data_IF_889741789056
#
_entry.id   IF_889741789056
#
_cell.length_a   1.000
_cell.length_b   1.000
_cell.length_c   1.000
_cell.angle_alpha   90.00
_cell.angle_beta   90.00
_cell.angle_gamma   90.00
#
_symmetry.space_group_name_H-M   'P 1'
#
loop_
_entity.id
_entity.type
_entity.pdbx_description
1 polymer ?
#
# COMPACT_ATOMS: atom_id res chain seq x y z
N UNK A 1 14.61 -2.07 -8.25
CA UNK A 1 14.39 -3.77 -7.80
C UNK A 1 13.73 -3.86 -6.85
N UNK A 2 14.50 -3.31 -5.56
CA UNK A 2 14.26 -4.07 -4.03
C UNK A 2 12.54 -3.46 -3.62
N UNK A 3 11.80 -2.56 -4.21
CA UNK A 3 10.70 -2.54 -4.27
C UNK A 3 9.72 -3.86 -4.88
N UNK A 4 10.65 -5.13 -5.03
CA UNK A 4 9.89 -6.14 -5.97
C UNK A 4 9.95 -7.18 -4.80
N UNK A 5 11.08 -6.92 -3.80
CA UNK A 5 11.64 -8.20 -2.80
C UNK A 5 10.96 -8.00 -1.75
N UNK A 6 10.64 -6.81 -0.79
CA UNK A 6 9.47 -6.52 0.10
C UNK A 6 8.22 -6.98 -0.55
N UNK A 7 7.79 -7.17 -1.91
CA UNK A 7 6.86 -7.86 -2.19
C UNK A 7 6.55 -8.94 -2.57
N UNK A 8 7.83 -9.30 -2.16
CA UNK A 8 7.86 -11.09 -2.17
C UNK A 8 7.76 -11.73 -0.66
N UNK A 9 8.27 -11.25 -0.10
CA UNK A 9 8.62 -11.52 1.55
C UNK A 9 6.97 -11.16 1.88
N UNK A 10 6.49 -10.50 1.87
CA UNK A 10 4.98 -10.41 2.41
C UNK A 10 3.91 -11.15 2.36
N UNK A 11 4.10 -11.65 0.98
CA UNK A 11 3.14 -13.01 0.29
C UNK A 11 3.13 -14.23 1.11
N UNK A 12 4.60 -14.49 1.28
CA UNK A 12 5.07 -15.89 2.14
C UNK A 12 4.51 -15.97 3.59
N UNK A 13 4.87 -14.93 4.27
CA UNK A 13 4.66 -14.76 5.89
C UNK A 13 3.05 -14.18 6.44
N UNK A 14 2.45 -13.47 5.37
CA UNK A 14 0.84 -12.93 5.84
C UNK A 14 -0.30 -13.76 6.53
N UNK A 15 -0.20 -13.66 7.53
CA UNK A 15 -1.41 -14.72 8.26
C UNK A 15 -2.87 -14.76 7.70
N UNK A 16 -3.05 -15.76 7.06
CA UNK A 16 -4.50 -15.69 5.85
C UNK A 16 -5.51 -15.70 7.15
N UNK A 17 -5.69 -14.21 7.23
CA UNK A 17 -7.33 -13.62 8.37
C UNK A 17 -8.45 -14.80 7.49
N UNK A 18 -9.15 -14.95 8.85
CA UNK A 18 -10.66 -15.97 8.19
C UNK A 18 -11.07 -15.19 7.62
N UNK A 19 -11.89 -16.01 6.76
CA UNK A 19 -12.59 -15.32 5.57
C UNK A 19 -13.86 -14.84 6.40
N UNK A 20 -14.22 -15.34 7.96
CA UNK A 20 -15.65 -14.91 8.31
C UNK A 20 -16.06 -13.91 8.58
N UNK A 21 -14.64 -12.67 9.12
CA UNK A 21 -14.78 -11.48 9.91
C UNK A 21 -15.10 -10.15 9.26
N UNK A 22 -14.32 -10.54 8.25
CA UNK A 22 -14.17 -9.38 6.93
C UNK A 22 -15.08 -8.21 6.47
N UNK A 23 -15.22 -7.31 7.06
CA UNK A 23 -15.88 -6.50 6.38
C UNK A 23 -15.89 -5.86 5.25
N UNK A 24 -16.19 -6.54 3.51
CA UNK A 24 -16.27 -6.26 2.32
C UNK A 24 -17.17 -4.75 1.96
N UNK A 25 -15.41 -4.07 1.97
CA UNK A 25 -15.96 -2.34 2.00
C UNK A 25 -14.57 -1.83 0.91
N UNK A 26 -15.13 -1.12 0.05
CA UNK A 26 -13.90 -0.09 -0.46
C UNK A 26 -14.69 1.24 -0.77
N UNK A 27 -13.94 2.13 0.64
CA UNK A 27 -14.31 3.37 0.76
C UNK A 27 -13.62 4.97 -0.24
N UNK A 28 -14.20 5.65 -1.14
CA UNK A 28 -13.19 6.30 -1.51
C UNK A 28 -13.41 7.45 -0.81
N UNK A 29 -12.51 8.07 -0.72
CA UNK A 29 -12.47 9.15 0.16
C UNK A 29 -12.40 10.45 -1.12
N UNK A 30 -12.85 11.58 -1.18
CA UNK A 30 -12.56 12.97 -1.91
C UNK A 30 -12.81 14.38 -1.03
N UNK A 31 -12.35 15.37 -1.69
CA UNK A 31 -12.05 16.68 -1.08
C UNK A 31 -13.70 17.07 -1.18
N UNK A 32 -14.16 16.64 -2.65
CA UNK A 32 -15.54 17.20 -3.08
C UNK A 32 -15.87 16.23 -3.64
N UNK A 33 -17.74 16.04 -3.54
CA UNK A 33 -18.26 14.95 -4.17
C UNK A 33 -19.11 15.40 -5.33
N UNK A 34 -18.31 15.30 -6.55
CA UNK A 34 -19.25 15.70 -7.83
C UNK A 34 -21.03 15.14 -7.31
N UNK A 35 -21.67 15.89 -8.69
CA UNK A 35 -23.01 15.34 -8.93
C UNK A 35 -23.32 14.47 -9.64
N UNK A 36 -23.14 13.37 -8.67
CA UNK A 36 -23.59 12.32 -9.34
C UNK A 36 -25.13 11.52 -9.44
N UNK A 37 -25.52 11.72 -10.38
CA UNK A 37 -26.65 11.25 -10.36
C UNK A 37 -26.97 9.60 -10.62
N UNK A 38 -27.90 9.07 -10.20
CA UNK A 38 -28.57 7.75 -10.27
C UNK A 38 -28.39 7.28 -11.71
N UNK A 39 -28.56 7.85 -12.47
CA UNK A 39 -28.55 6.89 -14.10
C UNK A 39 -26.93 7.14 -14.32
N UNK A 40 -25.65 7.91 -13.77
CA UNK A 40 -24.92 7.95 -13.94
C UNK A 40 -24.09 6.55 -13.11
N UNK A 41 -24.53 6.59 -12.02
CA UNK A 41 -24.66 5.68 -10.93
C UNK A 41 -24.50 3.96 -12.11
N UNK A 42 -25.75 3.70 -12.07
CA UNK A 42 -26.44 2.73 -13.13
C UNK A 42 -25.21 2.90 -14.31
N UNK A 43 -25.10 3.57 -15.10
CA UNK A 43 -24.58 3.52 -16.23
C UNK A 43 -23.15 3.11 -15.58
N UNK A 44 -22.37 3.38 -14.41
CA UNK A 44 -21.29 2.51 -14.07
C UNK A 44 -20.97 1.54 -13.27
N UNK A 45 -21.69 1.43 -13.16
CA UNK A 45 -22.11 -0.49 -12.46
C UNK A 45 -22.37 -1.11 -13.72
N UNK A 46 -23.22 -0.84 -14.53
CA UNK A 46 -23.36 -1.68 -15.56
C UNK A 46 -22.08 -1.77 -16.71
N UNK A 47 -21.15 -1.01 -16.41
CA UNK A 47 -19.65 -0.90 -17.38
C UNK A 47 -18.85 -1.71 -16.46
N UNK A 48 -18.67 -1.74 -15.23
CA UNK A 48 -18.11 -2.72 -14.02
C UNK A 48 -18.57 -4.25 -14.52
N UNK A 49 -19.68 -4.50 -14.68
CA UNK A 49 -20.12 -5.82 -14.47
C UNK A 49 -20.95 -6.23 -16.20
N UNK A 50 -20.31 -5.56 -17.26
CA UNK A 50 -20.79 -6.20 -18.35
C UNK A 50 -21.41 -6.99 -18.80
N UNK A 51 -20.94 -8.36 -18.49
CA UNK A 51 -21.11 -9.56 -18.54
C UNK A 51 -22.33 -10.51 -17.61
N UNK A 52 -22.28 -9.51 -16.52
CA UNK A 52 -23.33 -9.72 -15.32
C UNK A 52 -24.45 -8.69 -15.59
N UNK A 53 -25.87 -8.96 -15.18
CA UNK A 53 -27.31 -8.43 -15.45
C UNK A 53 -27.43 -7.87 -14.02
N UNK A 54 -26.81 -6.55 -13.71
CA UNK A 54 -26.80 -6.26 -12.57
C UNK A 54 -28.17 -5.45 -12.35
N UNK A 55 -29.40 -5.90 -10.64
CA UNK A 55 -30.69 -5.11 -10.65
C UNK A 55 -30.15 -4.18 -9.73
N UNK A 56 -30.95 -2.72 -10.20
CA UNK A 56 -30.79 -2.09 -8.62
C UNK A 56 -31.66 -1.86 -8.32
N UNK A 57 -31.81 -1.64 -6.83
CA UNK A 57 -33.24 -1.54 -6.52
C UNK A 57 -33.13 -0.04 -5.82
N UNK A 58 -34.67 0.09 -5.45
CA UNK A 58 -34.69 1.40 -4.51
C UNK A 58 -34.21 1.89 -3.96
N UNK A 59 -33.11 3.07 -4.08
CA UNK A 59 -32.45 3.78 -3.09
C UNK A 59 -33.29 4.73 -2.17
N UNK A 60 -32.41 4.51 -1.38
CA UNK A 60 -32.98 4.99 0.41
C UNK A 60 -31.98 6.35 0.68
N UNK A 61 -32.46 7.13 1.24
CA UNK A 61 -31.41 8.36 2.50
C UNK A 61 -30.40 7.22 3.01
N UNK A 62 -29.59 7.94 3.41
CA UNK A 62 -28.79 7.33 4.45
C UNK A 62 -29.11 8.27 5.64
N UNK A 63 -29.09 7.62 6.84
CA UNK A 63 -29.13 8.20 8.22
C UNK A 63 -28.17 9.41 8.10
N UNK A 64 -28.85 10.40 9.24
CA UNK A 64 -27.77 11.24 9.61
C UNK A 64 -26.96 11.07 10.33
N UNK A 65 -25.37 11.25 10.47
CA UNK A 65 -24.52 10.96 11.12
C UNK A 65 -24.31 11.74 12.89
N UNK A 66 -24.46 10.67 13.85
CA UNK A 66 -24.31 11.26 15.15
C UNK A 66 -23.95 12.89 15.22
N UNK A 67 -22.73 12.98 15.04
CA UNK A 67 -22.13 14.10 14.79
C UNK A 67 -22.87 15.79 14.23
N UNK A 68 -23.90 15.27 13.11
CA UNK A 68 -23.83 16.14 12.00
C UNK A 68 -25.65 15.75 11.97
N UNK A 69 -26.24 15.72 13.08
CA UNK A 69 -27.90 14.61 13.19
C UNK A 69 -28.64 16.28 12.16
N UNK A 70 -28.63 17.18 11.94
CA UNK A 70 -29.60 18.19 11.19
C UNK A 70 -28.97 18.59 9.78
N UNK A 71 -28.10 17.66 9.25
CA UNK A 71 -27.66 17.39 7.89
C UNK A 71 -28.90 17.82 6.78
N UNK A 72 -28.88 18.72 6.08
CA UNK A 72 -30.16 18.79 4.89
C UNK A 72 -29.94 17.02 3.99
N UNK A 73 -28.57 16.97 3.76
CA UNK A 73 -28.15 16.23 2.41
C UNK A 73 -27.17 14.98 3.28
N UNK A 74 -27.92 14.23 3.87
CA UNK A 74 -26.93 12.68 4.11
C UNK A 74 -26.79 12.19 3.50
N UNK A 75 -27.00 12.42 1.95
CA UNK A 75 -26.86 11.19 0.67
C UNK A 75 -27.54 9.95 0.82
N UNK A 76 -27.24 9.10 0.30
CA UNK A 76 -27.61 8.17 -0.21
C UNK A 76 -27.20 6.99 -0.18
N UNK A 77 -28.15 5.58 -0.47
CA UNK A 77 -27.49 3.92 -0.54
C UNK A 77 -27.93 3.67 -1.46
N UNK A 78 -27.60 3.23 -2.46
CA UNK A 78 -28.35 2.26 -3.86
C UNK A 78 -27.66 0.69 -3.67
N UNK A 79 -28.86 0.21 -3.38
CA UNK A 79 -28.20 -1.41 -3.51
C UNK A 79 -28.26 -1.96 -5.07
N UNK A 80 -27.28 -2.85 -5.49
CA UNK A 80 -27.28 -3.32 -6.23
C UNK A 80 -27.53 -5.25 -6.41
N UNK A 81 -28.02 -5.26 -6.89
CA UNK A 81 -28.19 -7.26 -6.96
C UNK A 81 -27.45 -7.65 -7.89
N UNK A 82 -26.48 -8.78 -7.86
CA UNK A 82 -25.81 -9.23 -9.30
C UNK A 82 -24.99 -10.44 -8.46
N UNK A 83 -25.08 -11.75 -9.14
CA UNK A 83 -24.61 -12.92 -9.22
C UNK A 83 -25.16 -13.67 -7.50
N UNK A 84 -26.34 -13.38 -7.47
CA UNK A 84 -26.77 -13.77 -6.05
C UNK A 84 -26.31 -12.86 -4.67
N UNK A 85 -25.45 -11.93 -4.63
CA UNK A 85 -25.25 -11.21 -4.07
C UNK A 85 -25.54 -9.33 -4.17
N UNK A 86 -25.57 -8.87 -2.76
CA UNK A 86 -26.35 -7.29 -2.60
C UNK A 86 -25.05 -6.97 -2.35
N UNK A 87 -24.73 -6.01 -3.28
CA UNK A 87 -23.95 -4.57 -2.96
C UNK A 87 -24.81 -3.18 -2.67
N UNK A 88 -23.86 -2.36 -1.63
CA UNK A 88 -24.67 -1.16 -1.11
C UNK A 88 -23.73 0.07 -1.69
N UNK A 89 -23.79 0.76 -2.67
CA UNK A 89 -23.36 1.68 -3.28
C UNK A 89 -23.74 3.38 -1.97
N UNK A 90 -23.01 3.34 -1.08
CA UNK A 90 -23.03 4.55 -0.36
C UNK A 90 -22.58 5.69 -0.68
N UNK A 91 -23.13 6.85 -0.67
CA UNK A 91 -22.63 8.33 -0.81
C UNK A 91 -22.66 9.15 -0.28
N UNK A 92 -21.72 9.65 0.41
CA UNK A 92 -22.23 10.79 1.63
C UNK A 92 -21.56 11.89 1.80
N UNK A 93 -22.09 13.00 2.07
CA UNK A 93 -21.32 14.41 1.19
C UNK A 93 -20.62 14.84 2.77
N UNK A 94 -20.55 14.00 3.44
CA UNK A 94 -19.66 14.78 5.24
C UNK A 94 -18.53 13.87 5.01
N UNK A 95 -17.60 14.02 5.83
CA UNK A 95 -16.40 13.16 6.01
C UNK A 95 -16.57 12.36 6.70
N UNK A 96 -16.23 11.00 6.28
CA UNK A 96 -16.08 10.01 6.90
C UNK A 96 -15.43 9.61 8.04
N UNK A 97 -13.96 10.73 8.29
CA UNK A 97 -13.80 10.79 10.08
C UNK A 97 -15.00 12.00 10.38
N UNK A 98 -14.86 12.34 11.09
CA UNK A 98 -15.20 13.84 11.86
C UNK A 98 -14.04 14.69 11.96
N UNK A 99 -13.53 13.64 12.93
CA UNK A 99 -12.05 14.59 13.34
C UNK A 99 -10.80 13.90 12.68
N UNK A 100 -10.31 14.04 11.30
CA UNK A 100 -9.31 13.28 10.81
C UNK A 100 -7.99 14.25 11.14
N UNK A 101 -7.87 15.10 12.29
CA UNK A 101 -6.80 15.85 12.61
C UNK A 101 -6.39 15.44 13.76
N UNK A 102 -7.57 14.90 14.38
CA UNK A 102 -7.42 14.47 15.50
C UNK A 102 -6.90 12.52 16.11
N UNK A 103 -7.45 12.43 15.26
CA UNK A 103 -7.63 10.72 14.78
C UNK A 103 -6.21 10.01 13.79
N UNK A 104 -5.25 10.71 13.31
CA UNK A 104 -4.62 10.54 12.57
C UNK A 104 -2.84 10.67 13.44
N UNK A 105 -2.32 9.31 13.79
CA UNK A 105 -1.10 9.73 13.81
C UNK A 105 -0.49 9.61 12.49
N UNK A 106 0.63 10.36 12.56
CA UNK A 106 1.51 10.63 11.39
C UNK A 106 2.38 9.30 11.11
N UNK A 107 1.73 9.18 9.29
CA UNK A 107 2.54 8.00 9.08
C UNK A 107 3.84 7.77 8.54
N UNK A 108 4.14 7.41 8.06
CA UNK A 108 5.46 7.32 6.97
C UNK A 108 5.06 7.28 5.67
N UNK A 109 3.63 7.73 5.60
CA UNK A 109 2.82 8.11 4.26
C UNK A 109 2.14 9.07 4.39
N UNK A 110 3.22 10.59 4.26
CA UNK A 110 2.36 11.72 4.78
C UNK A 110 2.00 12.29 3.18
N UNK A 111 1.85 11.63 2.35
CA UNK A 111 0.90 12.09 1.13
C UNK A 111 -0.75 11.30 1.60
N UNK A 112 -1.06 9.42 2.13
CA UNK A 112 -1.72 9.36 2.65
C UNK A 112 -2.51 10.05 3.67
N UNK A 113 -1.85 10.67 4.63
CA UNK A 113 -2.18 11.71 5.60
C UNK A 113 -3.00 12.79 5.30
N UNK A 114 -2.33 13.57 4.48
CA UNK A 114 -3.03 14.70 3.58
C UNK A 114 -4.10 14.70 2.65
N UNK A 115 -3.89 13.21 1.83
CA UNK A 115 -5.01 12.72 1.49
C UNK A 115 -6.30 12.01 2.11
N UNK A 116 -6.15 11.73 3.51
CA UNK A 116 -7.26 11.40 4.31
C UNK A 116 -7.36 13.04 5.05
N UNK A 117 -6.66 13.47 5.72
CA UNK A 117 -7.59 14.66 6.03
C UNK A 117 -8.02 16.17 5.81
N UNK A 118 -7.81 15.77 4.31
CA UNK A 118 -8.26 16.47 3.21
C UNK A 118 -9.41 15.95 2.74
N UNK A 119 -10.28 15.09 2.98
CA UNK A 119 -11.43 14.32 2.22
C UNK A 119 -12.73 14.92 3.30
N UNK A 120 -13.97 15.20 2.98
CA UNK A 120 -15.25 15.58 2.98
C UNK A 120 -15.93 15.42 2.70
N UNK A 121 -16.04 14.63 1.54
CA UNK A 121 -17.37 13.24 1.17
C UNK A 121 -16.63 12.04 0.69
N UNK A 122 -17.79 10.76 0.59
CA UNK A 122 -16.85 9.52 0.30
C UNK A 122 -17.93 8.67 -0.19
N UNK A 123 -17.37 7.89 -0.51
CA UNK A 123 -18.73 6.58 -1.30
C UNK A 123 -17.87 5.55 -1.00
N UNK A 124 -18.92 4.58 -0.29
CA UNK A 124 -18.13 3.12 -0.13
C UNK A 124 -19.25 1.81 -1.09
N UNK A 125 -18.47 0.94 -1.49
CA UNK A 125 -19.44 -0.19 -2.02
C UNK A 125 -18.64 -1.10 -0.74
N UNK A 126 -20.34 -1.71 -0.61
CA UNK A 126 -20.05 -2.65 0.71
C UNK A 126 -20.49 -4.24 0.02
N UNK A 127 -20.40 -4.67 0.45
CA UNK A 127 -21.04 -6.45 0.36
C UNK A 127 -22.12 -6.22 1.49
N UNK A 128 -23.23 -6.23 1.46
CA UNK A 128 -24.78 -6.55 2.22
C UNK A 128 -24.89 -7.90 2.65
N UNK A 129 -24.88 -8.79 1.47
CA UNK A 129 -25.06 -10.55 1.68
C UNK A 129 -25.20 -11.07 0.44
N UNK A 130 -25.11 -12.45 0.43
CA UNK A 130 -24.48 -13.25 -0.33
C UNK A 130 -23.11 -14.00 -0.79
N UNK A 131 -22.82 -14.64 -1.59
CA UNK A 131 -21.34 -15.07 -1.69
C UNK A 131 -20.25 -14.13 -1.61
N UNK A 132 -18.95 -14.57 -0.24
CA UNK A 132 -18.25 -13.30 -0.54
C UNK A 132 -16.83 -13.92 -1.64
N UNK A 133 -17.18 -14.92 -2.13
CA UNK A 133 -16.00 -15.44 -2.78
C UNK A 133 -15.11 -14.40 -3.81
N UNK A 134 -16.16 -13.59 -4.62
CA UNK A 134 -15.67 -12.60 -5.61
C UNK A 134 -16.10 -11.10 -5.24
N UNK A 135 -16.66 -10.87 -3.82
CA UNK A 135 -16.84 -9.71 -3.57
C UNK A 135 -15.85 -8.56 -3.11
N UNK A 136 -14.58 -8.90 -3.55
CA UNK A 136 -13.77 -8.09 -3.34
C UNK A 136 -13.46 -7.25 -5.08
N UNK A 137 -13.61 -8.32 -5.76
CA UNK A 137 -13.55 -8.39 -7.56
C UNK A 137 -14.59 -7.19 -7.48
N UNK A 138 -15.73 -7.35 -7.76
CA UNK A 138 -17.02 -7.15 -7.58
C UNK A 138 -16.67 -5.66 -7.45
N UNK A 139 -16.69 -5.09 -5.84
CA UNK A 139 -16.23 -3.94 -5.15
C UNK A 139 -15.16 -2.90 -5.60
N UNK A 140 -14.19 -3.25 -6.17
CA UNK A 140 -13.52 -3.07 -6.75
C UNK A 140 -13.54 -2.84 -8.06
N UNK A 141 -14.26 -3.89 -8.78
CA UNK A 141 -15.00 -2.80 -10.46
C UNK A 141 -15.49 -1.98 -10.20
N UNK A 142 -16.56 -1.45 -9.47
CA UNK A 142 -17.87 -0.94 -9.09
C UNK A 142 -17.38 0.37 -8.75
N UNK A 143 -16.22 0.28 -7.87
CA UNK A 143 -15.70 1.13 -7.58
C UNK A 143 -14.47 1.80 -8.38
N UNK A 144 -13.53 1.25 -9.52
CA UNK A 144 -12.62 1.82 -10.33
C UNK A 144 -13.77 2.88 -11.63
N UNK A 145 -14.97 2.59 -11.63
CA UNK A 145 -16.10 2.53 -12.61
C UNK A 145 -16.85 3.87 -12.20
N UNK A 146 -17.05 4.51 -10.71
CA UNK A 146 -17.37 5.44 -10.01
C UNK A 146 -16.79 6.47 -9.63
N UNK A 147 -15.32 5.99 -9.45
CA UNK A 147 -14.15 6.88 -8.65
C UNK A 147 -13.95 8.24 -9.17
N UNK A 148 -14.54 9.22 -8.76
CA UNK A 148 -14.26 10.35 -9.32
C UNK A 148 -13.07 11.00 -9.79
N UNK A 149 -12.41 11.44 -10.85
CA UNK A 149 -10.94 12.68 -10.71
C UNK A 149 -10.39 13.25 -9.42
N UNK A 150 -11.78 13.57 -8.70
CA UNK A 150 -11.10 14.40 -7.62
C UNK A 150 -11.14 13.41 -6.00
N UNK A 151 -11.52 12.26 -6.41
CA UNK A 151 -10.55 10.99 -5.26
C UNK A 151 -9.56 11.42 -5.21
N UNK A 152 -9.22 10.99 -3.62
CA UNK A 152 -7.44 11.63 -2.97
C UNK A 152 -7.50 10.21 -2.37
N UNK A 153 -7.97 9.40 -1.99
CA UNK A 153 -7.89 7.73 -1.00
C UNK A 153 -8.72 6.59 -1.35
N UNK A 154 -8.41 5.59 -1.84
CA UNK A 154 -9.09 4.60 -1.48
C UNK A 154 -8.35 3.70 -0.10
N UNK A 155 -9.65 3.15 0.65
CA UNK A 155 -9.54 2.75 1.69
C UNK A 155 -10.88 1.50 1.98
N UNK A 156 -10.14 0.27 2.61
CA UNK A 156 -10.28 -0.92 2.61
C UNK A 156 -10.14 -1.16 4.55
N UNK A 157 -11.38 -0.45 4.87
CA UNK A 157 -11.23 -0.92 6.46
C UNK A 157 -11.48 -2.12 7.21
N UNK A 158 -12.33 -3.11 6.32
CA UNK A 158 -12.04 -4.51 6.50
C UNK A 158 -10.37 -5.08 6.76
N UNK A 159 -9.50 -4.73 5.56
CA UNK A 159 -8.08 -4.87 5.47
C UNK A 159 -6.76 -4.18 6.58
N UNK A 160 -7.47 -2.86 7.18
CA UNK A 160 -6.64 -1.97 7.08
C UNK A 160 -5.22 -1.23 6.31
N UNK A 161 -6.27 -1.00 4.50
CA UNK A 161 -5.39 -1.23 3.52
C UNK A 161 -5.98 0.68 3.21
N UNK A 162 -4.79 1.48 2.67
CA UNK A 162 -4.98 2.35 1.89
C UNK A 162 -4.53 2.91 0.42
N UNK A 163 -4.67 3.43 -0.52
CA UNK A 163 -3.86 3.69 -1.44
C UNK A 163 -4.51 5.08 -2.27
N UNK A 164 -3.64 6.15 -2.99
CA UNK A 164 -3.67 7.31 -3.06
C UNK A 164 -4.46 6.00 -5.02
N UNK A 165 -5.73 6.68 -5.31
CA UNK A 165 -6.03 5.94 -6.97
C UNK A 165 -5.14 6.80 -7.67
N UNK A 166 -4.39 5.60 -8.44
CA UNK A 166 -3.94 6.12 -9.48
C UNK A 166 -4.51 5.23 -10.70
N UNK A 167 -4.13 5.96 -12.27
CA UNK A 167 -4.62 5.01 -12.80
C UNK A 167 -4.28 2.95 -13.17
N UNK A 168 -3.08 3.39 -12.25
CA UNK A 168 -2.80 2.16 -12.92
C UNK A 168 -3.16 1.04 -11.61
N UNK A 169 -3.75 1.94 -10.52
CA UNK A 169 -4.38 1.20 -9.69
C UNK A 169 -6.09 0.76 -9.93
N UNK A 170 -6.38 1.83 -10.75
CA UNK A 170 -7.85 1.77 -10.73
C UNK A 170 -8.25 1.15 -11.97
N UNK A 171 -7.41 0.57 -12.69
CA UNK A 171 -7.33 -0.52 -13.89
C UNK A 171 -7.24 -1.70 -13.43
N UNK A 172 -6.20 -2.00 -12.70
CA UNK A 172 -5.98 -3.39 -12.30
C UNK A 172 -7.82 -3.64 -11.42
N UNK A 173 -8.49 -3.05 -10.82
CA UNK A 173 -9.59 -3.01 -9.88
C UNK A 173 -10.23 -2.80 -11.07
N UNK A 174 -10.60 -2.73 -12.25
CA UNK A 174 -11.27 -3.02 -13.47
C UNK A 174 -11.21 -4.88 -13.68
N UNK A 175 -9.65 -4.88 -14.13
CA UNK A 175 -9.43 -6.63 -14.72
C UNK A 175 -9.16 -7.29 -12.98
N UNK A 176 -8.84 -7.17 -12.19
CA UNK A 176 -7.65 -7.80 -11.02
C UNK A 176 -6.57 -7.98 -11.29
N UNK A 177 -5.34 -8.32 -11.05
CA UNK A 177 -5.71 -8.62 -9.03
C UNK A 177 -5.24 -7.68 -8.13
N UNK A 178 -6.34 -6.64 -7.91
CA UNK A 178 -5.91 -5.03 -7.11
C UNK A 178 -5.21 -5.47 -5.97
N UNK A 179 -6.31 -6.00 -5.01
CA UNK A 179 -5.75 -6.46 -3.68
C UNK A 179 -4.51 -6.36 -3.64
N UNK A 180 -3.65 -7.46 -4.22
CA UNK A 180 -2.44 -7.25 -3.99
C UNK A 180 -1.39 -6.02 -4.73
N UNK A 181 -1.63 -5.51 -5.54
CA UNK A 181 -1.40 -4.13 -5.67
C UNK A 181 -1.21 -2.91 -4.79
N UNK A 182 -2.68 -3.24 -4.01
CA UNK A 182 -2.94 -2.29 -2.93
C UNK A 182 -2.29 -2.14 -1.85
N UNK A 183 -2.29 -3.78 -1.34
CA UNK A 183 -1.49 -4.08 -0.58
C UNK A 183 -0.11 -3.45 -0.43
N UNK A 184 1.07 -3.68 -1.72
CA UNK A 184 2.07 -3.53 -1.49
C UNK A 184 2.37 -2.08 -1.69
N UNK A 185 1.64 -1.01 -2.02
CA UNK A 185 1.60 0.46 -2.08
C UNK A 185 1.17 0.89 -1.01
N UNK A 186 0.54 0.32 -0.10
CA UNK A 186 0.38 0.70 1.42
C UNK A 186 1.44 0.68 2.06
N UNK A 187 2.40 0.20 1.91
CA UNK A 187 3.56 0.02 2.46
C UNK A 187 4.32 0.91 3.21
N UNK A 188 5.05 1.20 3.84
CA UNK A 188 5.53 2.12 4.37
C UNK A 188 6.76 2.51 3.27
N UNK A 189 7.26 3.24 2.50
CA UNK A 189 8.31 4.00 2.28
C UNK A 189 9.68 4.16 2.59
N UNK A 190 9.52 4.93 4.05
CA UNK A 190 10.47 4.72 5.08
C UNK A 190 9.97 4.22 6.34
N UNK A 191 10.86 3.57 6.93
CA UNK A 191 11.03 2.71 8.65
C UNK A 191 11.14 3.93 9.31
N UNK A 192 10.70 4.45 10.17
CA UNK A 192 11.95 5.22 11.44
C UNK A 192 12.18 4.53 12.46
N UNK A 193 13.19 4.40 13.00
CA UNK A 193 13.68 3.19 14.01
C UNK A 193 14.59 4.34 14.85
N UNK A 194 14.69 3.81 15.91
CA UNK A 194 15.55 4.68 16.75
C UNK A 194 17.43 4.45 16.32
N UNK A 195 18.30 5.51 16.57
CA UNK A 195 19.54 5.53 16.31
C UNK A 195 20.40 3.91 17.22
N UNK A 196 19.89 4.04 18.30
CA UNK A 196 20.64 2.85 19.31
C UNK A 196 19.94 1.71 19.15
N UNK A 197 18.83 1.53 17.92
CA UNK A 197 17.94 -0.01 17.71
C UNK A 197 19.25 -1.51 17.69
N UNK A 198 18.89 -1.70 19.18
CA UNK A 198 19.78 -2.93 19.12
C UNK A 198 19.42 -4.56 18.34
N UNK A 199 18.24 -4.69 17.73
CA UNK A 199 18.40 -5.75 16.63
C UNK A 199 18.63 -5.51 15.42
N UNK A 200 18.39 -4.08 14.73
CA UNK A 200 18.91 -3.44 13.94
C UNK A 200 20.95 -3.59 14.06
N UNK A 201 21.18 -3.12 14.97
CA UNK A 201 22.45 -3.44 15.20
C UNK A 201 22.94 -4.68 15.33
N UNK A 202 22.28 -5.68 15.56
CA UNK A 202 22.79 -7.47 15.37
C UNK A 202 22.21 -7.84 14.70
N UNK A 203 21.36 -7.50 13.67
CA UNK A 203 21.42 -7.76 11.94
C UNK A 203 22.55 -7.06 10.98
N UNK A 204 22.99 -6.26 11.70
CA UNK A 204 23.98 -5.76 10.98
C UNK A 204 25.31 -6.42 11.10
N UNK A 205 25.36 -6.98 12.38
CA UNK A 205 27.19 -7.70 13.03
C UNK A 205 26.51 -8.56 12.18
N UNK A 206 25.35 -9.51 11.99
CA UNK A 206 24.95 -10.59 10.93
C UNK A 206 25.70 -10.58 9.64
N UNK A 207 25.43 -9.25 8.98
CA UNK A 207 25.10 -8.81 7.73
C UNK A 207 26.97 -9.19 7.44
N UNK A 208 27.68 -8.36 8.44
CA UNK A 208 29.01 -8.28 8.32
C UNK A 208 29.97 -9.45 8.57
N UNK A 209 29.81 -10.56 9.37
CA UNK A 209 30.13 -11.73 9.93
C UNK A 209 29.64 -12.83 8.47
N UNK A 210 28.67 -12.93 7.80
CA UNK A 210 28.26 -13.22 6.53
C UNK A 210 28.58 -12.62 5.37
N UNK A 211 29.26 -11.52 5.42
CA UNK A 211 29.96 -10.39 4.04
C UNK A 211 30.33 -11.74 3.06
N UNK A 212 31.09 -12.79 3.65
CA UNK A 212 32.28 -13.44 2.43
C UNK A 212 30.97 -14.34 1.31
N UNK A 213 29.59 -14.83 2.11
CA UNK A 213 28.76 -15.16 1.47
C UNK A 213 28.43 -14.78 0.02
N UNK A 214 28.09 -13.41 0.72
CA UNK A 214 27.34 -12.21 -0.41
C UNK A 214 28.62 -11.64 -1.24
N UNK A 215 29.37 -11.81 -1.39
CA UNK A 215 30.68 -11.85 -2.35
C UNK A 215 31.00 -12.72 -3.03
N UNK A 216 30.78 -14.04 -2.50
CA UNK A 216 31.11 -14.98 -3.35
C UNK A 216 29.88 -15.01 -4.01
N UNK A 217 28.51 -15.61 -3.81
CA UNK A 217 27.46 -15.19 -4.71
C UNK A 217 27.57 -14.37 -5.62
N UNK A 218 27.57 -12.74 -5.76
CA UNK A 218 27.97 -11.91 -6.53
C UNK A 218 28.93 -12.61 -7.33
N UNK A 219 30.18 -12.79 -7.27
CA UNK A 219 31.67 -12.80 -8.14
C UNK A 219 30.91 -14.44 -8.86
N UNK A 220 30.29 -15.29 -8.38
CA UNK A 220 29.93 -16.74 -9.39
C UNK A 220 28.28 -15.94 -10.08
N UNK A 221 27.95 -14.82 -10.15
CA UNK A 221 26.53 -14.42 -10.27
C UNK A 221 25.46 -15.89 -10.15
N UNK A 222 25.25 -15.61 -8.96
CA UNK A 222 24.34 -16.64 -8.36
C UNK A 222 23.29 -15.91 -8.02
N UNK A 223 22.54 -16.25 -8.36
CA UNK A 223 20.61 -15.62 -7.97
C UNK A 223 20.93 -14.22 -8.72
N UNK A 224 20.09 -13.54 -8.39
CA UNK A 224 19.66 -12.28 -9.18
C UNK A 224 19.58 -11.05 -7.93
N UNK A 225 19.22 -9.87 -8.41
CA UNK A 225 19.52 -8.67 -7.42
C UNK A 225 20.06 -8.61 -6.03
N UNK A 226 21.24 -8.94 -6.57
CA UNK A 226 22.28 -8.62 -5.39
C UNK A 226 22.31 -7.21 -4.83
N UNK A 227 21.99 -6.73 -3.56
CA UNK A 227 21.56 -5.25 -2.83
C UNK A 227 22.29 -5.18 -1.75
N UNK A 228 22.80 -4.20 -1.60
CA UNK A 228 23.79 -3.96 0.05
C UNK A 228 23.14 -2.48 0.42
N UNK A 229 22.70 -2.66 1.79
CA UNK A 229 22.50 -1.63 2.62
C UNK A 229 23.11 -0.59 3.32
N UNK A 230 23.64 0.84 3.16
CA UNK A 230 24.35 1.12 3.84
C UNK A 230 23.65 2.55 4.60
N UNK A 231 24.20 3.32 5.37
CA UNK A 231 23.94 4.82 5.82
C UNK A 231 24.35 5.65 5.18
N UNK A 232 23.67 6.55 4.64
CA UNK A 232 23.89 7.87 4.52
C UNK A 232 23.86 9.07 4.61
N UNK A 233 24.92 10.16 5.18
CA UNK A 233 24.56 11.37 5.31
C UNK A 233 24.83 12.56 4.82
N UNK A 234 24.05 13.18 4.90
CA UNK A 234 23.99 14.75 4.54
C UNK A 234 24.57 15.79 5.84
N UNK A 235 24.80 15.49 7.13
CA UNK A 235 24.91 16.08 7.86
C UNK A 235 23.90 16.94 8.28
N UNK A 236 22.69 16.64 7.94
CA UNK A 236 21.76 16.95 9.13
C UNK A 236 20.43 15.60 8.99
N UNK A 237 20.37 14.51 8.13
CA UNK A 237 20.01 13.53 8.27
C UNK A 237 20.76 12.44 8.19
N UNK A 238 20.05 11.02 8.26
CA UNK A 238 21.08 9.45 8.18
C UNK A 238 19.82 8.65 7.83
N UNK A 239 19.88 8.31 6.31
CA UNK A 239 18.66 7.35 5.75
C UNK A 239 19.74 5.51 5.28
N UNK A 240 18.90 4.98 5.67
CA UNK A 240 19.62 3.62 5.62
C UNK A 240 19.15 3.17 4.36
N UNK A 241 19.59 2.93 2.91
CA UNK A 241 19.17 3.21 1.45
C UNK A 241 20.22 2.04 0.69
N UNK A 242 19.39 1.25 -0.01
CA UNK A 242 19.83 -0.08 -0.27
C UNK A 242 20.62 0.80 -1.84
N UNK A 243 21.68 -0.11 -2.39
CA UNK A 243 22.22 -0.13 -3.79
C UNK A 243 22.57 -1.55 -4.20
N UNK A 244 21.66 -1.57 -5.68
CA UNK A 244 21.67 -2.68 -6.49
C UNK A 244 23.38 -2.86 -6.92
N UNK A 245 23.83 -3.64 -6.59
CA UNK A 245 25.55 -4.03 -6.61
C UNK A 245 25.82 -4.54 -8.05
N UNK A 246 27.01 -3.57 -8.08
CA UNK A 246 27.80 -3.89 -9.51
C UNK A 246 28.39 -4.05 -9.66
N UNK A 247 30.13 -3.78 -8.91
CA UNK A 247 31.38 -4.44 -8.06
C UNK A 247 31.57 -4.20 -6.90
N UNK A 248 32.15 -5.46 -6.36
CA UNK A 248 32.62 -5.99 -5.02
C UNK A 248 34.51 -5.32 -5.17
N UNK A 249 34.94 -5.28 -4.49
CA UNK A 249 36.29 -5.16 -4.39
C UNK A 249 36.73 -5.33 -3.12
N UNK A 250 38.32 -5.37 -2.39
CA UNK A 250 38.56 -6.04 -0.69
C UNK A 250 37.47 -5.03 0.17
N UNK A 251 37.45 -3.58 -0.52
CA UNK A 251 37.51 -2.54 0.68
C UNK A 251 36.15 -2.00 0.40
N UNK A 252 35.64 -2.33 -1.14
CA UNK A 252 34.13 -1.19 -1.39
C UNK A 252 32.81 -2.33 -1.79
N UNK A 253 32.59 -1.31 -1.97
CA UNK A 253 30.82 -2.01 -2.73
C UNK A 253 30.93 -0.45 -3.69
N UNK A 254 30.51 -1.09 -5.03
CA UNK A 254 29.98 -0.03 -6.40
C UNK A 254 28.74 -0.34 -6.59
N UNK A 255 27.70 0.50 -7.08
CA UNK A 255 26.19 -0.04 -7.10
C UNK A 255 25.74 1.60 -7.66
N UNK A 256 24.20 1.17 -7.46
CA UNK A 256 23.46 2.19 -8.14
C UNK A 256 22.45 2.30 -7.07
N UNK A 257 21.71 3.50 -6.57
CA UNK A 257 21.35 3.93 -5.23
C UNK A 257 19.45 3.21 -5.79
N UNK A 258 19.51 2.54 -5.18
CA UNK A 258 18.00 1.30 -5.18
C UNK A 258 16.45 2.37 -4.53
N UNK A 259 17.22 3.30 -3.95
CA UNK A 259 15.99 3.78 -2.92
C UNK A 259 15.55 5.43 -3.57
N UNK A 260 14.39 5.91 -3.49
CA UNK A 260 14.50 7.55 -3.79
C UNK A 260 14.79 8.12 -2.38
N UNK A 261 15.76 8.68 -1.70
CA UNK A 261 15.86 9.44 -0.99
C UNK A 261 14.86 10.10 -0.13
N UNK A 262 14.49 10.17 0.79
CA UNK A 262 13.28 10.77 1.70
C UNK A 262 13.87 12.68 2.37
N UNK A 263 14.84 12.49 2.97
CA UNK A 263 15.28 13.41 4.20
C UNK A 263 16.66 14.10 3.38
N UNK A 264 17.77 13.15 3.37
CA UNK A 264 18.97 13.14 2.94
C UNK A 264 19.19 13.88 1.09
N UNK A 265 19.76 15.02 1.35
CA UNK A 265 20.03 15.85 0.17
C UNK A 265 21.07 15.24 -0.70
N UNK A 266 21.37 15.73 -2.14
CA UNK A 266 22.27 15.49 -2.73
C UNK A 266 22.33 14.34 -3.27
N UNK A 267 21.71 13.52 -2.91
CA UNK A 267 21.57 11.71 -4.38
C UNK A 267 20.39 11.12 -4.43
N UNK A 268 19.81 10.89 -5.55
CA UNK A 268 18.93 10.73 -6.58
C UNK A 268 18.83 9.34 -6.50
N UNK A 269 17.68 8.27 -6.75
CA UNK A 269 17.41 7.28 -7.45
C UNK A 269 18.00 6.76 -8.77
N UNK A 270 19.14 5.90 -8.55
CA UNK A 270 19.55 5.58 -9.36
C UNK A 270 21.48 5.97 -9.52
N UNK A 271 21.40 6.97 -8.66
CA UNK A 271 22.71 7.40 -8.80
C UNK A 271 23.71 6.58 -8.72
N UNK A 272 24.93 6.52 -9.13
CA UNK A 272 26.39 5.88 -8.78
C UNK A 272 27.00 6.24 -7.47
N UNK A 273 27.02 5.34 -6.80
CA UNK A 273 27.55 5.21 -5.15
C UNK A 273 28.81 4.00 -5.59
N UNK A 274 29.07 4.56 -4.50
CA UNK A 274 30.71 3.46 -3.92
C UNK A 274 31.02 3.88 -2.57
N UNK A 275 30.90 2.48 -1.38
CA UNK A 275 30.27 2.19 -0.25
C UNK A 275 31.37 1.33 0.36
N UNK A 276 31.98 1.43 1.72
CA UNK A 276 33.27 1.08 2.43
C UNK A 276 32.10 -0.23 2.98
N UNK A 277 32.90 -1.50 2.61
CA UNK A 277 32.51 -2.41 3.52
C UNK A 277 32.20 -2.74 4.74
N UNK A 278 33.08 -1.60 5.35
CA UNK A 278 33.54 -1.53 7.11
C UNK A 278 31.48 -0.51 7.22
N UNK A 279 31.03 -0.32 6.48
CA UNK A 279 29.50 0.92 6.97
C UNK A 279 28.68 -0.59 6.39
N UNK A 280 28.82 -1.83 5.78
CA UNK A 280 27.45 -3.16 5.40
C UNK A 280 26.99 -2.98 6.84
N UNK A 281 25.76 -2.18 6.33
CA UNK A 281 24.88 -2.90 7.23
C UNK A 281 23.52 -4.23 7.19
N UNK A 282 23.55 -4.50 5.65
CA UNK A 282 22.43 -5.39 5.49
C UNK A 282 23.07 -5.81 4.11
N UNK A 283 22.48 -7.38 3.84
CA UNK A 283 22.81 -7.56 2.04
C UNK A 283 21.84 -8.70 1.53
N UNK A 284 20.96 -8.55 0.53
CA UNK A 284 20.58 -9.69 0.34
C UNK A 284 20.81 -9.97 -1.10
N UNK A 285 20.29 -11.33 -1.64
CA UNK A 285 19.94 -11.89 -3.00
C UNK A 285 18.90 -13.06 -2.88
N UNK A 286 18.27 -13.14 -4.06
CA UNK A 286 17.04 -14.04 -4.60
C UNK A 286 17.98 -15.33 -5.29
N UNK A 287 17.86 -16.29 -4.59
CA UNK A 287 18.07 -17.79 -4.62
C UNK A 287 17.19 -18.81 -5.34
N UNK A 288 16.55 -19.34 -5.77
CA UNK A 288 15.95 -20.21 -5.84
C UNK A 288 14.53 -19.33 -5.28
N UNK A 289 14.11 -18.75 -5.73
CA UNK A 289 12.96 -17.98 -4.91
C UNK A 289 12.74 -17.88 -3.57
N UNK A 290 14.12 -17.66 -2.78
CA UNK A 290 14.47 -17.52 -1.32
C UNK A 290 15.07 -16.05 -0.98
N UNK A 291 15.20 -15.63 -0.40
CA UNK A 291 16.12 -14.55 -0.12
C UNK A 291 16.55 -15.31 0.76
N UNK A 292 18.06 -14.58 0.23
CA UNK A 292 19.39 -15.15 1.39
C UNK A 292 20.22 -13.45 2.01
N UNK A 293 19.84 -13.60 3.43
CA UNK A 293 20.42 -12.26 3.81
C UNK A 293 19.05 -11.69 4.34
N UNK A 294 19.30 -10.17 3.95
CA UNK A 294 17.78 -9.44 4.65
C UNK A 294 17.71 -9.51 6.02
N UNK A 295 18.88 -9.63 6.56
CA UNK A 295 18.56 -9.56 8.23
C UNK A 295 17.44 -8.70 8.48
N UNK A 296 18.00 -7.55 8.39
CA UNK A 296 17.25 -6.21 9.09
C UNK A 296 15.51 -5.85 8.32
N UNK A 297 15.74 -6.85 7.29
CA UNK A 297 14.39 -6.73 6.67
C UNK A 297 13.61 -7.80 7.57
N UNK A 298 13.91 -9.15 7.96
CA UNK A 298 13.14 -9.74 8.65
C UNK A 298 12.94 -9.35 10.41
N UNK A 299 13.92 -8.50 10.95
CA UNK A 299 13.41 -7.62 11.76
C UNK A 299 12.12 -6.96 11.84
N UNK A 300 12.36 -5.84 10.96
CA UNK A 300 11.37 -4.68 10.07
C UNK A 300 9.90 -5.91 10.10
N UNK A 301 9.75 -6.53 9.31
CA UNK A 301 8.77 -7.35 9.07
C UNK A 301 8.11 -8.06 10.24
N UNK A 302 8.57 -8.80 11.28
CA UNK A 302 8.16 -9.68 11.95
C UNK A 302 7.53 -8.54 13.19
N UNK A 303 8.80 -7.47 13.38
CA UNK A 303 7.30 -6.54 14.49
C UNK A 303 6.65 -5.36 13.93
N UNK A 304 6.09 -5.79 12.40
CA UNK A 304 4.73 -5.41 11.95
C UNK A 304 3.83 -6.30 11.60
N UNK A 305 4.02 -7.60 12.41
CA UNK A 305 3.00 -8.44 12.35
C UNK A 305 2.07 -9.02 14.24
N UNK A 306 3.51 -8.31 15.19
CA UNK A 306 3.24 -8.51 16.54
C UNK A 306 2.25 -7.25 16.88
#
# INVERSE_FOLDING_TARGET
MIGSILRTLTRLFRPRARRSDLNFSVVILMKELPNLTDAEIVSAVRRALPTSAPTLLEASALPAPDFAPNLEDPGRMIPVAVNRCVYGILIARFAYDPDPESNTTPTSRPDFDAAYRAHKAWIAIDHLGGDTDQAFAVIGQIAAEIAPSTATLLFLPGLNLAAIPTPEILEAMRTGPWLDLMSNVAQPSVIHRPQDDAALADAAREAHSRFPEFAEAFALKKGINHSAKFPFDDGQAVEHMWIDVHAITDTTISGTLGNEPHEVKGFALGDQVTRPIDQLEDWLYIHNNDIVGGFSVQILIDEHES
#
